data_IF_406458431365
#
_entry.id   IF_406458431365
#
_cell.length_a   1.000
_cell.length_b   1.000
_cell.length_c   1.000
_cell.angle_alpha   90.00
_cell.angle_beta   90.00
_cell.angle_gamma   90.00
#
_symmetry.space_group_name_H-M   'P 1'
#
loop_
_entity.id
_entity.type
_entity.pdbx_description
1 polymer ?
#
# COMPACT_ATOMS: atom_id res chain seq x y z
N UNK A 1 -11.98 11.41 11.36
CA UNK A 1 -11.25 10.04 10.41
C UNK A 1 -9.69 10.61 10.00
N UNK A 2 -9.10 11.62 9.42
CA UNK A 2 -7.36 11.28 9.32
C UNK A 2 -7.45 10.59 10.74
N UNK A 3 -7.29 11.77 11.64
CA UNK A 3 -6.87 11.15 12.77
C UNK A 3 -6.58 9.98 13.22
N UNK A 4 -8.21 9.72 13.14
CA UNK A 4 -8.67 8.69 13.60
C UNK A 4 -7.60 6.95 12.76
N UNK A 5 -7.18 7.30 11.44
CA UNK A 5 -6.53 6.38 10.50
C UNK A 5 -5.33 6.65 10.73
N UNK A 6 -4.51 8.13 10.98
CA UNK A 6 -3.06 8.02 11.41
C UNK A 6 -2.65 7.66 13.28
N UNK A 7 -3.46 7.05 13.86
CA UNK A 7 -3.30 7.04 15.15
C UNK A 7 -2.84 8.08 15.75
N UNK A 8 -3.97 9.62 15.65
CA UNK A 8 -3.13 10.63 15.93
C UNK A 8 -4.36 11.57 16.39
N UNK A 9 -4.13 12.79 17.32
CA UNK A 9 -4.82 13.16 17.96
C UNK A 9 -5.63 14.80 16.89
N UNK A 10 -6.34 14.65 17.41
CA UNK A 10 -7.08 15.80 16.49
C UNK A 10 -6.08 17.23 16.23
N UNK A 11 -6.10 17.62 16.87
CA UNK A 11 -4.98 18.66 17.54
C UNK A 11 -3.64 18.70 16.57
N UNK A 12 -2.64 18.00 17.09
CA UNK A 12 -1.99 17.28 16.27
C UNK A 12 -1.82 17.69 14.41
N UNK A 13 -2.94 16.59 14.06
CA UNK A 13 -3.51 16.49 12.89
C UNK A 13 -3.52 18.20 12.25
N UNK A 14 -4.18 18.90 12.96
CA UNK A 14 -4.52 20.21 12.83
C UNK A 14 -3.30 21.11 12.26
N UNK A 15 -2.82 20.86 13.49
CA UNK A 15 -1.46 21.34 13.17
C UNK A 15 -0.60 21.16 11.92
N UNK A 16 -0.37 20.39 12.07
CA UNK A 16 0.02 19.49 10.55
C UNK A 16 -0.32 19.91 9.54
N UNK A 17 -1.84 19.64 9.05
CA UNK A 17 -2.25 20.44 7.75
C UNK A 17 -1.82 21.92 7.60
N UNK A 18 -2.50 22.19 8.90
CA UNK A 18 -2.08 24.09 9.11
C UNK A 18 -0.32 24.11 8.27
N UNK A 19 0.36 23.61 8.81
CA UNK A 19 1.42 23.61 8.68
C UNK A 19 2.08 23.32 6.88
N UNK A 20 1.13 22.57 6.11
CA UNK A 20 1.58 21.77 5.29
C UNK A 20 0.56 22.99 4.30
N UNK A 21 -0.22 23.60 4.63
CA UNK A 21 -1.14 24.46 3.84
C UNK A 21 0.00 25.65 3.37
N UNK A 22 0.65 26.20 4.75
CA UNK A 22 1.62 27.20 4.56
C UNK A 22 2.64 26.97 4.05
N UNK A 23 3.08 25.28 4.02
CA UNK A 23 4.41 25.37 3.01
C UNK A 23 3.98 25.47 1.99
N UNK A 24 3.07 25.27 1.24
CA UNK A 24 1.88 25.12 0.11
C UNK A 24 1.80 23.59 -0.59
N UNK A 25 1.87 22.37 0.21
CA UNK A 25 1.97 21.33 -0.25
C UNK A 25 0.40 20.17 -0.39
N UNK A 26 -0.55 21.42 0.20
CA UNK A 26 -1.42 21.19 0.56
C UNK A 26 -3.00 22.32 0.13
N UNK A 27 -4.33 22.53 0.42
CA UNK A 27 -5.12 23.11 0.49
C UNK A 27 -6.53 22.49 0.96
N UNK A 28 -7.27 23.32 1.87
CA UNK A 28 -8.27 22.74 2.30
C UNK A 28 -9.36 23.40 1.64
N UNK A 29 -9.88 22.30 1.30
CA UNK A 29 -10.99 23.05 0.21
C UNK A 29 -12.43 23.65 0.99
N UNK A 30 -13.67 24.16 0.76
CA UNK A 30 -14.87 24.68 1.21
C UNK A 30 -15.33 23.69 2.01
N UNK A 31 -15.53 22.65 1.59
CA UNK A 31 -16.25 21.15 2.35
C UNK A 31 -15.03 20.20 3.15
N UNK A 32 -14.02 20.67 3.37
CA UNK A 32 -12.94 20.67 4.67
C UNK A 32 -12.12 19.52 3.90
N UNK A 33 -12.24 18.95 2.72
CA UNK A 33 -11.93 17.89 2.20
C UNK A 33 -9.85 18.34 2.04
N UNK A 34 -8.83 17.31 2.40
CA UNK A 34 -7.43 18.05 1.75
C UNK A 34 -7.01 17.79 0.49
N UNK A 35 -6.68 18.99 -0.57
CA UNK A 35 -6.25 18.61 -1.81
C UNK A 35 -4.92 18.55 -2.09
N UNK A 36 -4.22 17.76 -2.23
CA UNK A 36 -2.59 17.84 -2.85
C UNK A 36 -2.61 19.47 -3.78
N UNK A 37 -1.76 19.84 -3.21
CA UNK A 37 -1.41 21.38 -4.83
C UNK A 37 -0.82 20.06 -5.54
N UNK A 38 0.02 20.46 -6.72
CA UNK A 38 1.20 19.63 -7.75
C UNK A 38 2.60 19.69 -6.78
N UNK A 39 2.79 20.34 -5.72
CA UNK A 39 4.17 20.51 -5.29
C UNK A 39 4.15 19.43 -4.31
N UNK A 40 2.93 19.66 -3.45
CA UNK A 40 2.51 18.39 -2.58
C UNK A 40 2.30 16.64 -3.54
N UNK A 41 1.39 16.99 -4.44
CA UNK A 41 1.49 15.46 -5.25
C UNK A 41 3.11 15.18 -5.42
N UNK A 42 3.80 15.88 -6.08
CA UNK A 42 4.95 15.86 -6.76
C UNK A 42 6.14 14.94 -5.18
N UNK A 43 6.20 15.48 -4.40
CA UNK A 43 6.56 15.13 -2.91
C UNK A 43 6.05 13.89 -2.11
N UNK A 44 4.88 13.67 -2.53
CA UNK A 44 3.90 12.44 -2.26
C UNK A 44 4.60 11.32 -2.69
N UNK A 45 4.76 11.27 -4.22
CA UNK A 45 5.02 10.71 -5.48
C UNK A 45 7.03 10.06 -5.00
N UNK A 46 7.30 11.15 -4.95
CA UNK A 46 9.19 10.95 -4.43
C UNK A 46 8.71 9.99 -2.71
N UNK A 47 8.27 10.66 -2.43
CA UNK A 47 8.32 9.50 -0.85
C UNK A 47 8.03 8.03 -1.12
N UNK A 48 6.93 8.38 -1.75
CA UNK A 48 6.63 6.58 -2.06
C UNK A 48 6.99 6.29 -2.88
N UNK A 49 8.08 7.01 -4.13
CA UNK A 49 8.70 5.93 -4.90
C UNK A 49 9.93 5.15 -3.93
N UNK A 50 10.25 6.25 -3.36
CA UNK A 50 11.48 6.02 -2.36
C UNK A 50 11.07 4.27 -1.29
N UNK A 51 10.13 4.67 -0.77
CA UNK A 51 9.37 3.27 0.27
C UNK A 51 9.51 1.93 -0.47
N UNK A 52 8.51 2.52 -1.92
CA UNK A 52 8.53 0.82 -2.11
C UNK A 52 10.02 0.43 -3.02
N UNK A 53 10.62 1.09 -3.25
CA UNK A 53 12.21 0.94 -4.20
C UNK A 53 12.69 -0.17 -2.78
N UNK A 54 13.03 1.05 -1.23
CA UNK A 54 13.35 0.32 -0.16
C UNK A 54 12.88 -1.06 0.00
N UNK A 55 11.67 -1.10 0.46
CA UNK A 55 11.04 -2.36 1.07
C UNK A 55 11.33 -3.53 -0.48
N UNK A 56 11.36 -3.51 -1.89
CA UNK A 56 12.10 -4.36 -2.72
C UNK A 56 13.22 -4.18 -2.22
N UNK A 57 14.24 -3.71 -2.44
CA UNK A 57 15.99 -3.96 -1.78
C UNK A 57 16.03 -4.89 -0.45
N UNK A 58 15.19 -4.47 0.50
CA UNK A 58 14.47 -5.29 1.80
C UNK A 58 14.69 -6.32 1.62
N UNK A 59 13.83 -6.64 0.84
CA UNK A 59 13.04 -8.12 0.52
C UNK A 59 14.04 -8.66 -0.40
N UNK A 60 14.28 -8.67 -1.60
CA UNK A 60 15.02 -9.40 -2.92
C UNK A 60 16.24 -9.08 -2.42
N UNK A 61 17.30 -8.58 -1.76
CA UNK A 61 18.56 -8.39 -1.81
C UNK A 61 19.34 -8.21 -0.21
N UNK A 62 18.22 -7.72 0.86
CA UNK A 62 19.28 -7.97 2.35
C UNK A 62 18.60 -9.48 2.65
N UNK A 63 16.85 -9.63 2.45
CA UNK A 63 16.74 -10.58 2.95
C UNK A 63 16.03 -10.59 4.42
N UNK A 64 15.15 -9.38 4.33
CA UNK A 64 14.96 -9.03 6.06
C UNK A 64 13.31 -9.91 5.44
N UNK A 65 12.89 -10.01 6.56
CA UNK A 65 11.55 -10.66 6.91
C UNK A 65 10.70 -9.89 6.04
N UNK A 66 9.74 -10.50 5.69
CA UNK A 66 8.30 -9.41 4.66
C UNK A 66 7.47 -8.81 5.55
N UNK A 67 7.53 -9.11 7.05
CA UNK A 67 6.37 -8.41 7.62
C UNK A 67 6.86 -7.69 9.08
N UNK A 68 8.44 -7.12 8.42
CA UNK A 68 9.26 -6.04 8.82
C UNK A 68 9.79 -5.26 8.23
N UNK A 69 9.43 -5.34 6.46
CA UNK A 69 9.82 -4.86 5.70
C UNK A 69 9.13 -2.99 5.74
N UNK A 70 7.86 -3.05 6.00
CA UNK A 70 7.31 -1.86 5.77
C UNK A 70 7.79 -0.47 6.81
N UNK A 71 8.03 -0.89 8.33
CA UNK A 71 8.43 -0.50 9.25
C UNK A 71 9.64 -0.03 8.52
N UNK A 72 11.01 -0.35 8.19
CA UNK A 72 12.16 -0.33 8.17
C UNK A 72 12.39 0.77 6.45
N UNK A 73 11.44 0.25 5.51
CA UNK A 73 10.81 1.25 4.43
C UNK A 73 10.85 2.39 4.87
N UNK A 74 9.54 2.81 5.99
CA UNK A 74 9.59 3.96 6.50
C UNK A 74 10.62 4.95 6.54
N UNK A 75 11.81 4.30 7.87
CA UNK A 75 12.73 5.11 7.97
C UNK A 75 13.73 5.71 7.16
N UNK A 76 13.69 4.52 6.23
CA UNK A 76 14.79 4.50 4.70
C UNK A 76 14.04 5.94 4.03
N UNK A 77 12.77 6.06 3.84
CA UNK A 77 12.25 6.94 2.92
C UNK A 77 12.55 8.25 2.87
N UNK A 78 13.14 8.82 3.90
CA UNK A 78 13.18 10.13 4.40
C UNK A 78 14.73 10.61 4.06
N UNK A 79 16.10 9.65 4.13
CA UNK A 79 17.23 9.89 3.97
C UNK A 79 17.96 9.50 2.60
N UNK A 80 16.65 9.10 2.11
CA UNK A 80 17.23 8.37 0.48
C UNK A 80 17.34 9.29 -0.47
N UNK A 81 18.99 9.60 -1.29
CA UNK A 81 18.61 10.05 -2.07
C UNK A 81 18.31 9.74 -3.19
N UNK A 82 17.88 11.10 -4.51
CA UNK A 82 17.26 10.68 -5.83
C UNK A 82 18.33 9.59 -6.59
N UNK A 83 20.21 9.79 -6.51
CA UNK A 83 21.40 9.04 -7.17
C UNK A 83 21.52 8.05 -6.70
N UNK A 84 21.08 7.33 -5.23
CA UNK A 84 20.55 6.10 -4.77
C UNK A 84 19.25 5.51 -5.32
N UNK A 85 17.95 6.24 -5.54
CA UNK A 85 17.05 5.46 -5.87
C UNK A 85 17.52 5.14 -7.66
N UNK A 86 17.95 5.82 -8.60
CA UNK A 86 18.67 5.55 -9.71
C UNK A 86 19.58 4.33 -9.63
N UNK A 87 20.07 4.18 -8.57
CA UNK A 87 21.26 2.97 -8.57
C UNK A 87 20.06 1.68 -8.32
N UNK A 88 19.42 1.64 -6.88
CA UNK A 88 18.26 0.67 -6.53
C UNK A 88 17.52 0.11 -7.95
N UNK A 89 16.73 0.83 -8.54
CA UNK A 89 16.55 0.96 -9.94
C UNK A 89 17.20 -0.21 -10.67
N UNK A 90 18.32 0.14 -11.13
CA UNK A 90 19.14 -1.15 -11.83
C UNK A 90 19.28 -2.23 -10.67
N UNK A 91 19.65 -2.04 -9.91
CA UNK A 91 20.07 -3.09 -8.57
C UNK A 91 18.97 -4.29 -9.05
N UNK A 92 17.96 -3.71 -8.60
CA UNK A 92 16.47 -4.34 -8.51
C UNK A 92 16.37 -4.55 -10.12
N UNK A 93 16.75 -4.58 -11.17
CA UNK A 93 16.21 -5.09 -12.37
C UNK A 93 14.82 -4.32 -12.58
N UNK A 94 15.17 -2.74 -12.67
CA UNK A 94 13.60 -2.06 -12.94
C UNK A 94 12.26 -2.43 -12.50
N UNK A 95 12.21 -2.58 -11.25
CA UNK A 95 10.75 -3.05 -10.41
C UNK A 95 9.79 -1.86 -10.85
N UNK A 96 8.65 -2.23 -10.99
CA UNK A 96 7.75 -1.87 -11.27
C UNK A 96 6.37 -1.61 -10.32
N UNK A 97 6.90 -2.62 -9.15
CA UNK A 97 6.04 -2.71 -8.33
C UNK A 97 6.39 -3.54 -6.61
N UNK A 98 5.57 -2.94 -6.08
CA UNK A 98 7.13 -2.95 -4.39
C UNK A 98 6.51 -4.28 -3.97
N UNK A 99 7.03 -5.30 -2.78
CA UNK A 99 6.76 -6.75 -2.57
C UNK A 99 5.32 -6.71 -2.07
N UNK A 100 4.37 -6.01 -2.10
CA UNK A 100 3.10 -6.12 -1.51
C UNK A 100 2.30 -5.71 -2.80
N UNK A 101 2.92 -5.87 -3.86
CA UNK A 101 2.15 -5.68 -5.21
C UNK A 101 1.35 -4.44 -5.83
N UNK A 102 2.23 -3.27 -4.52
CA UNK A 102 1.97 -1.86 -4.90
C UNK A 102 2.71 -1.24 -6.24
N UNK A 103 2.37 -0.65 -7.35
CA UNK A 103 2.77 0.07 -8.17
C UNK A 103 3.90 1.07 -7.59
N UNK A 104 4.77 1.03 -8.34
CA UNK A 104 5.90 2.24 -7.71
C UNK A 104 6.15 3.47 -8.41
N UNK A 105 5.35 4.81 -7.65
CA UNK A 105 4.89 5.65 -8.68
C UNK A 105 6.45 6.39 -9.44
N UNK A 106 5.95 7.28 -10.22
CA UNK A 106 7.26 8.08 -10.70
C UNK A 106 8.52 7.57 -11.21
N UNK A 107 8.55 6.58 -11.46
CA UNK A 107 9.79 5.65 -11.75
C UNK A 107 10.33 6.28 -13.44
N UNK A 108 9.20 7.45 -13.91
CA UNK A 108 9.49 8.38 -15.22
C UNK A 108 10.66 9.10 -15.02
N UNK A 109 10.01 9.60 -13.59
CA UNK A 109 10.86 10.97 -12.89
C UNK A 109 12.79 10.03 -13.42
N UNK A 110 12.55 8.58 -13.11
CA UNK A 110 13.89 8.36 -12.56
C UNK A 110 14.34 7.86 -14.37
N UNK A 111 13.74 7.98 -15.86
CA UNK A 111 14.15 7.34 -16.76
C UNK A 111 14.03 6.18 -16.94
N UNK A 112 13.52 5.57 -15.99
CA UNK A 112 12.56 4.17 -16.01
C UNK A 112 11.44 3.73 -16.44
N UNK A 113 11.30 3.58 -17.90
CA UNK A 113 10.02 3.01 -18.31
C UNK A 113 8.56 4.10 -18.30
N UNK A 114 7.58 3.61 -18.75
CA UNK A 114 6.09 4.17 -18.71
C UNK A 114 5.84 4.22 -17.19
N UNK A 115 5.26 5.40 -16.46
CA UNK A 115 4.30 5.25 -15.18
C UNK A 115 3.29 3.90 -15.08
N UNK A 116 3.55 3.22 -14.30
CA UNK A 116 2.72 1.89 -14.40
C UNK A 116 1.41 2.39 -14.18
N UNK A 117 0.95 1.50 -15.60
CA UNK A 117 -0.28 2.01 -16.20
C UNK A 117 -1.12 1.18 -15.48
N UNK A 118 -2.56 1.82 -15.71
CA UNK A 118 -3.91 1.51 -15.18
C UNK A 118 -4.45 -0.38 -15.45
N UNK A 119 -3.43 -1.13 -15.04
CA UNK A 119 -3.29 -2.36 -14.55
C UNK A 119 -4.81 -2.53 -13.44
N UNK A 120 -4.56 -0.89 -12.42
CA UNK A 120 -5.40 -0.49 -11.13
C UNK A 120 -6.93 -1.21 -11.96
N UNK A 121 -7.32 -0.46 -13.30
CA UNK A 121 -8.55 -0.53 -13.45
C UNK A 121 -9.68 -1.69 -13.82
N UNK A 122 -8.90 -3.01 -13.29
CA UNK A 122 -10.31 -4.14 -12.78
C UNK A 122 -9.48 -4.63 -11.66
N UNK A 123 -8.93 -4.04 -10.84
CA UNK A 123 -8.55 -4.28 -9.29
C UNK A 123 -9.80 -4.01 -8.54
N UNK A 124 -10.25 -4.91 -7.77
CA UNK A 124 -11.64 -4.15 -6.33
C UNK A 124 -10.92 -4.54 -4.97
N UNK A 125 -11.75 -3.47 -4.16
CA UNK A 125 -11.38 -4.02 -3.16
C UNK A 125 -11.70 -5.22 -2.82
N UNK A 126 -11.59 -5.74 -1.73
CA UNK A 126 -12.17 -6.90 -1.15
C UNK A 126 -13.70 -6.86 0.15
N UNK A 127 -13.53 -5.39 -0.04
CA UNK A 127 -14.89 -5.25 0.36
C UNK A 127 -16.04 -4.38 -0.28
N UNK A 128 -15.74 -4.49 -2.06
CA UNK A 128 -16.54 -4.37 -3.08
C UNK A 128 -17.27 -5.91 -3.68
N UNK A 129 -16.50 -6.54 -3.25
CA UNK A 129 -16.98 -8.27 -3.46
C UNK A 129 -18.43 -8.16 -2.82
N UNK A 130 -19.26 -9.17 -3.72
CA UNK A 130 -20.45 -9.15 -3.84
C UNK A 130 -20.64 -10.24 -2.02
N UNK A 131 -21.32 -10.03 -1.52
CA UNK A 131 -21.88 -11.07 0.11
C UNK A 131 -23.06 -11.97 -0.28
N UNK A 132 -22.66 -13.35 -0.07
CA UNK A 132 -23.18 -14.32 0.34
C UNK A 132 -23.43 -15.31 -0.64
N UNK A 133 -21.80 -15.42 -1.48
CA UNK A 133 -20.94 -16.24 -1.90
C UNK A 133 -19.85 -16.10 -2.02
N UNK A 134 -19.06 -17.43 -1.86
CA UNK A 134 -18.00 -17.61 -2.07
C UNK A 134 -17.28 -16.91 -3.39
N UNK A 135 -16.40 -15.93 -3.17
CA UNK A 135 -15.76 -15.52 -5.02
C UNK A 135 -14.36 -15.95 -4.88
N UNK A 136 -13.88 -16.36 -5.87
CA UNK A 136 -12.65 -16.73 -6.25
C UNK A 136 -11.77 -15.29 -7.18
N UNK A 137 -10.67 -14.98 -6.05
CA UNK A 137 -9.77 -13.82 -7.02
C UNK A 137 -8.46 -13.94 -6.85
N UNK A 138 -7.37 -13.34 -7.28
CA UNK A 138 -6.01 -13.12 -7.17
C UNK A 138 -5.65 -11.76 -6.56
N UNK A 139 -5.10 -11.92 -5.39
CA UNK A 139 -4.43 -11.12 -4.69
C UNK A 139 -3.76 -10.12 -5.41
N UNK A 140 -3.68 -8.61 -5.43
CA UNK A 140 -2.96 -8.09 -6.37
C UNK A 140 -2.08 -6.75 -4.87
N UNK A 141 -2.68 -6.57 -4.36
CA UNK A 141 -1.94 -5.62 -3.88
C UNK A 141 -2.52 -5.27 -2.13
N UNK A 142 -1.38 -5.59 -1.53
CA UNK A 142 -1.65 -5.42 0.36
C UNK A 142 -1.37 -4.09 0.42
N UNK A 143 -2.10 -3.00 0.83
CA UNK A 143 -1.62 -1.66 0.58
C UNK A 143 -0.93 -1.07 2.36
N UNK A 144 -0.33 -0.06 2.30
CA UNK A 144 0.47 0.20 3.70
C UNK A 144 -0.03 -0.17 4.53
N UNK A 145 -1.66 0.21 4.47
CA UNK A 145 -2.73 -0.06 5.78
C UNK A 145 -2.12 -1.25 6.51
N UNK A 146 -2.41 -2.21 5.33
CA UNK A 146 -2.38 -3.86 6.30
C UNK A 146 -0.83 -3.62 6.71
N UNK A 147 0.41 -3.65 5.84
CA UNK A 147 1.48 -3.51 6.05
C UNK A 147 1.75 -3.24 7.54
N UNK A 148 1.25 -2.16 7.95
CA UNK A 148 1.84 -1.52 9.30
C UNK A 148 1.09 -2.75 10.66
N UNK A 149 0.11 -3.54 10.19
CA UNK A 149 -0.41 -4.85 11.34
C UNK A 149 0.52 -5.91 10.89
N UNK A 150 2.06 -5.89 12.17
CA UNK A 150 2.59 -6.79 11.79
C UNK A 150 2.45 -8.07 12.07
N UNK A 151 1.70 -8.32 13.21
CA UNK A 151 0.34 -9.53 13.44
C UNK A 151 -0.65 -9.79 11.83
N UNK A 152 -1.18 -8.90 11.61
CA UNK A 152 -1.99 -9.59 10.55
C UNK A 152 -1.30 -9.80 9.31
N UNK A 153 -0.04 -8.77 8.68
CA UNK A 153 1.12 -9.40 7.75
C UNK A 153 1.61 -10.73 7.66
N UNK A 154 2.05 -11.16 8.81
CA UNK A 154 2.63 -12.27 9.78
C UNK A 154 1.35 -13.16 9.16
N UNK A 155 0.26 -13.18 10.12
CA UNK A 155 -1.14 -14.16 9.43
C UNK A 155 -1.28 -14.49 7.84
N UNK A 156 -1.25 -13.30 6.95
CA UNK A 156 -1.75 -13.15 5.81
C UNK A 156 -0.25 -14.21 5.36
N UNK A 157 0.96 -13.68 5.42
CA UNK A 157 1.62 -14.32 4.83
C UNK A 157 1.91 -15.93 4.82
N UNK A 158 1.54 -16.22 6.08
CA UNK A 158 1.76 -17.50 6.72
C UNK A 158 0.39 -18.29 6.01
N UNK A 159 -0.69 -18.32 5.85
CA UNK A 159 -1.68 -18.01 5.34
C UNK A 159 -1.87 -18.13 3.72
N UNK A 160 -0.57 -17.74 3.18
CA UNK A 160 -0.10 -17.54 1.41
C UNK A 160 -0.86 -16.58 1.06
N UNK A 161 -1.29 -15.38 1.89
CA UNK A 161 -1.72 -14.45 1.18
C UNK A 161 -0.91 -13.70 0.96
N UNK A 162 -0.63 -13.62 -0.45
CA UNK A 162 0.77 -12.98 -0.69
C UNK A 162 0.29 -12.31 -1.96
N UNK A 163 0.97 -11.35 -3.15
CA UNK A 163 0.39 -10.61 -3.85
C UNK A 163 0.68 -12.06 -5.09
N UNK A 164 -0.50 -11.99 -6.03
CA UNK A 164 -0.59 -13.16 -6.83
C UNK A 164 -0.96 -14.62 -6.72
N UNK A 165 -1.00 -14.83 -5.03
CA UNK A 165 -2.34 -15.81 -4.73
C UNK A 165 -3.59 -16.10 -5.19
N UNK A 166 -3.96 -17.30 -5.34
CA UNK A 166 -5.27 -17.01 -5.91
C UNK A 166 -6.18 -17.78 -4.55
N UNK A 167 -6.84 -16.85 -4.34
CA UNK A 167 -7.49 -17.20 -2.62
C UNK A 167 -9.46 -17.50 -2.76
N UNK A 168 -9.94 -18.14 -2.06
CA UNK A 168 -11.30 -17.91 -1.99
C UNK A 168 -11.62 -16.95 -1.06
N UNK A 169 -12.81 -15.74 -1.53
CA UNK A 169 -12.79 -14.85 -0.21
C UNK A 169 -14.72 -15.36 0.10
N UNK A 170 -15.22 -14.91 1.01
CA UNK A 170 -16.53 -14.80 1.81
C UNK A 170 -16.77 -13.36 2.41
N UNK A 171 -17.45 -13.26 1.86
CA UNK A 171 -18.34 -11.61 2.92
C UNK A 171 -19.22 -11.97 3.54
N UNK A 172 -19.27 -11.81 4.64
CA UNK A 172 -20.28 -11.55 5.82
C UNK A 172 -21.27 -10.46 5.65
N UNK A 173 -22.27 -10.54 6.00
CA UNK A 173 -23.22 -9.82 5.95
C UNK A 173 -22.97 -8.40 7.20
N UNK A 174 -22.06 -8.77 8.03
CA UNK A 174 -21.55 -7.51 8.84
C UNK A 174 -20.50 -6.57 8.19
N UNK A 175 -19.94 -6.80 6.85
CA UNK A 175 -18.87 -6.67 6.33
C UNK A 175 -17.49 -6.99 6.89
N UNK A 176 -17.45 -8.00 7.25
CA UNK A 176 -16.09 -8.66 7.41
C UNK A 176 -16.20 -9.84 6.41
N UNK A 177 -14.47 -9.92 5.92
CA UNK A 177 -14.21 -10.94 5.31
C UNK A 177 -13.25 -11.91 5.41
N UNK A 178 -13.50 -13.28 5.13
CA UNK A 178 -12.99 -14.28 5.57
C UNK A 178 -11.85 -14.94 3.78
N UNK A 179 -10.54 -15.06 4.09
CA UNK A 179 -9.83 -15.37 3.40
C UNK A 179 -9.59 -16.65 3.10
N UNK A 180 -10.36 -17.52 2.30
CA UNK A 180 -9.74 -19.04 2.58
C UNK A 180 -8.46 -19.72 1.74
N UNK A 181 -7.62 -20.20 1.84
CA UNK A 181 -7.27 -21.08 0.78
C UNK A 181 -6.92 -22.16 1.12
N UNK A 182 -6.80 -23.57 0.59
CA UNK A 182 -6.48 -24.64 0.80
C UNK A 182 -5.44 -25.06 1.37
N UNK A 183 -6.05 -25.41 2.45
CA UNK A 183 -4.38 -26.09 3.57
C UNK A 183 -3.72 -25.36 4.06
N UNK A 184 -4.62 -24.19 4.21
CA UNK A 184 -3.97 -23.00 5.17
C UNK A 184 -5.11 -22.67 6.29
N UNK A 185 -4.75 -21.79 7.33
CA UNK A 185 -5.59 -21.32 7.97
C UNK A 185 -6.70 -19.90 7.35
N UNK A 186 -7.50 -20.56 8.17
CA UNK A 186 -8.62 -19.22 7.48
C UNK A 186 -8.43 -17.48 7.90
N UNK A 187 -8.00 -16.93 7.39
CA UNK A 187 -7.79 -15.31 7.55
C UNK A 187 -9.12 -14.16 7.37
N UNK A 188 -9.93 -14.06 8.82
CA UNK A 188 -10.52 -13.08 8.72
C UNK A 188 -10.46 -11.48 8.76
N UNK A 189 -10.50 -10.68 7.88
CA UNK A 189 -10.23 -9.47 8.00
C UNK A 189 -11.03 -8.45 8.78
N UNK A 190 -11.14 -7.41 9.52
CA UNK A 190 -12.34 -6.57 9.74
C UNK A 190 -12.48 -5.56 8.51
N UNK A 191 -13.61 -4.82 7.78
CA UNK A 191 -13.55 -4.25 6.87
C UNK A 191 -13.21 -2.89 6.46
N UNK A 192 -12.62 -2.41 7.96
CA UNK A 192 -11.37 -1.52 7.38
C UNK A 192 -9.74 -2.09 7.08
N UNK A 193 -9.31 -3.31 7.20
CA UNK A 193 -8.45 -4.16 6.72
C UNK A 193 -8.81 -5.07 5.05
N UNK A 194 -9.64 -5.35 4.96
CA UNK A 194 -10.40 -5.67 4.08
C UNK A 194 -10.15 -4.69 2.87
N UNK A 195 -11.01 -3.55 2.86
CA UNK A 195 -10.99 -2.21 2.18
C UNK A 195 -9.39 -2.02 2.01
N UNK A 196 -8.59 -2.38 2.45
CA UNK A 196 -7.01 -2.01 2.16
C UNK A 196 -6.26 -3.54 1.56
N UNK A 197 -7.01 -4.03 0.94
CA UNK A 197 -6.56 -5.35 0.18
C UNK A 197 -7.29 -4.89 -1.26
N UNK A 198 -6.76 -5.06 -2.27
CA UNK A 198 -6.93 -5.44 -3.67
C UNK A 198 -6.94 -6.70 -4.60
N UNK A 199 -7.96 -7.01 -5.01
CA UNK A 199 -7.89 -8.11 -5.79
C UNK A 199 -8.57 -7.76 -7.24
N UNK A 200 -8.24 -9.20 -7.97
CA UNK A 200 -8.52 -9.09 -8.86
C UNK A 200 -9.87 -10.43 -9.22
N UNK A 201 -10.84 -10.41 -9.99
CA UNK A 201 -11.90 -11.56 -9.93
C UNK A 201 -11.41 -12.43 -11.25
N UNK A 202 -11.42 -13.88 -11.08
CA UNK A 202 -11.02 -14.61 -11.89
C UNK A 202 -12.06 -15.24 -12.88
#
# INVERSE_FOLDING_TARGET
>A
RIAERLDQSGPTVSQTVSRMERDGLLRVAGDRHLELTEKGRALAIAVMRKHRLAERLLVDVIGLPWEEVHAEACRWEHVMSEDVERRLVKVLNNPTTSPFGNPIPGLVELGVGPEPGADDANLVRLTELPAGSPVAVVVRQLTEHVQGDIDLITRLKDAGVVPNARVTVETTPGGGVTIVIPGHENVTLPHEMAHAVKVEKV
#
